data_IF_570424456234
#
_entry.id   IF_570424456234
#
_cell.length_a   1.000
_cell.length_b   1.000
_cell.length_c   1.000
_cell.angle_alpha   90.00
_cell.angle_beta   90.00
_cell.angle_gamma   90.00
#
_symmetry.space_group_name_H-M   'P 1'
#
loop_
_entity.id
_entity.type
_entity.pdbx_description
1 polymer ?
#
# COMPACT_ATOMS: atom_id res chain seq x y z
N UNK A 1 24.06 -16.85 -23.85
CA UNK A 1 24.17 -15.72 -22.72
C UNK A 1 23.22 -16.33 -21.48
N UNK A 2 23.85 -16.62 -20.47
CA UNK A 2 22.96 -17.43 -19.21
C UNK A 2 21.90 -16.59 -18.79
N UNK A 3 21.10 -16.81 -19.36
CA UNK A 3 19.91 -16.73 -18.01
C UNK A 3 19.50 -16.74 -16.90
N UNK A 4 20.31 -15.68 -16.19
CA UNK A 4 20.34 -16.00 -14.83
C UNK A 4 19.05 -16.21 -14.15
N UNK A 5 18.56 -17.40 -13.24
CA UNK A 5 17.28 -17.46 -13.12
C UNK A 5 16.78 -16.50 -11.66
N UNK A 6 16.17 -15.40 -11.72
CA UNK A 6 15.91 -14.58 -10.36
C UNK A 6 15.35 -15.60 -9.51
N UNK A 7 15.97 -16.22 -8.40
CA UNK A 7 15.57 -16.14 -7.44
C UNK A 7 14.84 -15.65 -6.62
N UNK A 8 13.41 -15.88 -6.26
CA UNK A 8 12.71 -14.94 -5.31
C UNK A 8 12.69 -15.62 -3.75
N UNK A 9 13.06 -14.99 -2.63
CA UNK A 9 12.39 -15.27 -1.02
C UNK A 9 11.98 -13.99 -0.74
N UNK A 10 10.84 -14.36 0.19
CA UNK A 10 9.92 -13.51 0.91
C UNK A 10 11.03 -13.01 2.69
N UNK A 11 11.14 -11.93 2.85
CA UNK A 11 11.81 -11.30 3.94
C UNK A 11 10.43 -10.84 4.96
N UNK A 12 10.11 -11.02 6.60
CA UNK A 12 9.08 -10.72 7.17
C UNK A 12 9.76 -9.52 7.98
N UNK A 13 9.10 -8.28 7.74
CA UNK A 13 10.13 -7.49 8.73
C UNK A 13 8.95 -6.67 9.65
N UNK A 14 9.29 -6.30 10.93
CA UNK A 14 8.94 -5.42 11.65
C UNK A 14 8.41 -3.70 10.89
N UNK A 15 7.16 -3.55 11.59
CA UNK A 15 6.79 -2.26 10.91
C UNK A 15 7.97 -1.28 11.16
N UNK A 16 8.44 -0.91 12.18
CA UNK A 16 9.29 0.29 12.54
C UNK A 16 10.58 -0.08 11.68
N UNK A 17 11.03 -1.28 11.09
CA UNK A 17 12.01 -1.65 10.02
C UNK A 17 12.03 -1.67 8.58
N UNK A 18 10.67 -1.65 8.26
CA UNK A 18 10.09 -1.48 6.83
C UNK A 18 10.01 0.20 6.93
N UNK A 19 9.28 1.15 7.62
CA UNK A 19 9.63 2.25 7.87
C UNK A 19 10.87 3.32 7.71
N UNK A 20 11.82 2.11 8.38
CA UNK A 20 13.36 2.73 7.94
C UNK A 20 13.77 2.70 6.55
N UNK A 21 13.60 1.54 6.04
CA UNK A 21 13.82 1.03 4.89
C UNK A 21 13.24 2.20 3.57
N UNK A 22 11.64 2.48 3.89
CA UNK A 22 10.90 3.20 3.37
C UNK A 22 11.53 4.41 3.06
N UNK A 23 12.11 5.28 4.34
CA UNK A 23 12.67 6.59 4.55
C UNK A 23 13.77 6.25 3.50
N UNK A 24 14.61 4.94 3.55
CA UNK A 24 16.36 5.08 2.92
C UNK A 24 15.91 5.44 1.23
N UNK A 25 14.97 4.88 0.87
CA UNK A 25 14.34 4.80 -0.44
C UNK A 25 14.21 5.98 -1.26
N UNK A 26 15.42 6.28 -2.32
CA UNK A 26 15.55 7.73 -3.24
C UNK A 26 14.47 7.97 -3.73
N UNK A 27 13.68 7.14 -4.70
CA UNK A 27 12.78 7.09 -5.39
C UNK A 27 11.44 6.13 -4.92
N UNK A 28 10.39 6.68 -5.13
CA UNK A 28 9.32 5.67 -4.85
C UNK A 28 8.71 4.48 -5.62
N UNK A 29 9.87 4.36 -6.52
CA UNK A 29 9.82 2.89 -7.52
C UNK A 29 10.88 2.06 -7.29
N UNK A 30 12.08 2.67 -6.20
CA UNK A 30 13.26 1.69 -5.99
C UNK A 30 12.17 0.44 -5.16
N UNK A 31 13.07 -0.71 -5.92
CA UNK A 31 13.08 -1.70 -5.39
C UNK A 31 13.61 -2.43 -3.70
N UNK A 32 13.18 -2.62 -2.25
CA UNK A 32 13.87 -3.14 -1.91
C UNK A 32 14.59 -3.72 -2.19
N UNK A 33 15.17 -4.70 -2.85
CA UNK A 33 16.69 -5.35 -3.39
C UNK A 33 17.99 -4.21 -3.55
N UNK A 34 17.35 -3.32 -4.21
CA UNK A 34 18.29 -2.42 -4.77
C UNK A 34 18.89 -1.20 -3.50
N UNK A 35 17.42 -0.76 -2.69
CA UNK A 35 18.14 -0.87 -1.28
C UNK A 35 19.04 -1.07 -0.36
N UNK A 36 18.71 -2.77 -0.15
CA UNK A 36 19.72 -3.73 0.45
C UNK A 36 20.57 -4.10 -0.01
N UNK A 37 20.92 -3.85 -1.50
CA UNK A 37 22.35 -3.96 -1.93
C UNK A 37 23.01 -2.72 -1.94
N UNK A 38 22.20 -1.59 -1.76
CA UNK A 38 23.25 -0.17 -1.48
C UNK A 38 23.56 -0.35 -0.56
N UNK A 39 23.00 -0.56 1.06
CA UNK A 39 23.18 -0.90 2.32
C UNK A 39 24.27 -1.47 2.58
N UNK A 40 24.07 -2.87 2.00
CA UNK A 40 25.16 -4.41 2.14
C UNK A 40 26.75 -3.74 1.43
N UNK A 41 26.96 -2.81 0.27
CA UNK A 41 27.57 -2.48 -0.10
C UNK A 41 28.65 -1.07 0.47
N UNK A 42 27.87 -0.24 0.95
CA UNK A 42 28.29 0.36 2.04
C UNK A 42 29.19 -0.33 3.28
N UNK A 43 28.34 -1.24 3.76
CA UNK A 43 28.84 -1.98 5.08
C UNK A 43 29.67 -2.43 4.39
N UNK A 44 30.33 -3.23 3.24
CA UNK A 44 31.34 -4.04 3.00
C UNK A 44 32.60 -2.64 2.93
N UNK A 45 32.43 -1.58 2.11
CA UNK A 45 33.25 -0.63 1.78
C UNK A 45 33.34 0.04 3.38
N UNK A 46 32.70 -0.24 4.36
CA UNK A 46 33.33 0.29 5.45
C UNK A 46 34.50 -0.38 6.21
N UNK A 47 34.23 -1.59 6.12
CA UNK A 47 34.85 -2.36 6.63
C UNK A 47 36.56 -2.42 5.90
N UNK A 48 36.23 -2.45 4.30
CA UNK A 48 37.15 -2.16 3.81
C UNK A 48 38.45 -1.25 3.28
N UNK A 49 37.44 0.02 3.41
CA UNK A 49 38.24 1.58 3.03
C UNK A 49 37.21 2.41 3.69
N UNK A 50 36.95 3.19 5.10
CA UNK A 50 36.50 3.67 5.18
C UNK A 50 36.28 5.35 5.10
N UNK A 51 37.30 5.54 4.39
CA UNK A 51 37.18 7.09 3.73
C UNK A 51 36.40 7.31 2.27
N UNK A 52 36.54 5.90 1.60
CA UNK A 52 35.72 6.06 0.58
C UNK A 52 33.96 5.50 1.09
N UNK A 53 33.86 5.40 2.24
CA UNK A 53 32.36 4.55 2.51
C UNK A 53 31.71 6.12 3.21
N UNK A 54 32.99 6.87 3.85
CA UNK A 54 32.27 7.83 4.32
C UNK A 54 31.68 8.95 3.01
N UNK A 55 32.73 9.12 1.94
CA UNK A 55 32.30 9.73 0.43
C UNK A 55 31.19 9.53 0.20
N UNK A 56 31.08 8.26 -0.06
CA UNK A 56 29.73 7.39 -0.80
C UNK A 56 28.81 7.90 0.62
N UNK A 57 28.96 8.10 1.76
CA UNK A 57 27.33 8.14 2.04
C UNK A 57 27.46 9.87 1.89
N UNK A 58 28.38 10.98 1.67
CA UNK A 58 27.92 12.01 1.84
C UNK A 58 27.12 12.41 0.71
N UNK A 59 27.94 11.60 -0.44
CA UNK A 59 27.24 11.86 -2.18
C UNK A 59 25.62 11.48 -1.97
N UNK A 60 25.47 9.85 -1.40
CA UNK A 60 24.17 9.72 -0.96
C UNK A 60 23.40 10.59 -0.02
N UNK A 61 23.26 11.43 1.02
CA UNK A 61 22.88 12.64 1.81
C UNK A 61 22.45 13.22 0.63
N UNK A 62 23.39 14.27 0.36
CA UNK A 62 22.78 15.01 -0.90
C UNK A 62 22.31 14.46 -1.87
N UNK A 63 21.79 13.79 -2.49
CA UNK A 63 20.81 13.04 -3.24
C UNK A 63 19.55 13.02 -2.31
N UNK A 64 19.55 12.55 -1.01
CA UNK A 64 18.33 12.22 -0.69
C UNK A 64 17.46 13.85 -0.19
N UNK A 65 18.14 14.86 0.14
CA UNK A 65 17.91 16.04 0.66
C UNK A 65 17.51 16.50 -0.39
N UNK A 66 17.82 16.29 -1.93
CA UNK A 66 17.42 17.43 -3.11
C UNK A 66 15.85 16.10 -3.33
N UNK A 67 15.89 15.10 -3.36
CA UNK A 67 14.94 14.32 -3.52
C UNK A 67 13.57 15.28 -2.73
N UNK A 68 13.58 15.03 -1.37
CA UNK A 68 12.74 15.46 -0.28
C UNK A 68 12.41 16.85 -0.45
N UNK A 69 13.61 17.80 -0.72
CA UNK A 69 12.83 19.12 -1.24
C UNK A 69 11.90 19.04 -2.35
N UNK A 70 11.92 18.30 -3.41
CA UNK A 70 11.25 18.23 -4.40
C UNK A 70 9.46 17.54 -4.28
N UNK A 71 9.55 16.88 -3.41
CA UNK A 71 8.66 16.52 -2.60
C UNK A 71 7.33 17.44 -2.36
N UNK A 72 8.25 18.38 -1.49
CA UNK A 72 7.89 19.30 -0.83
C UNK A 72 7.11 20.89 -1.34
N UNK A 73 7.29 20.75 -2.83
CA UNK A 73 6.78 21.57 -3.71
C UNK A 73 5.70 21.31 -4.33
N UNK A 74 5.24 20.42 -3.99
CA UNK A 74 3.79 19.87 -4.78
C UNK A 74 2.58 20.77 -4.38
N UNK A 75 2.36 21.94 -5.27
CA UNK A 75 0.97 22.53 -4.80
C UNK A 75 0.24 21.05 -4.07
N UNK A 76 -0.55 21.66 -3.10
CA UNK A 76 -1.68 21.26 -2.38
C UNK A 76 -2.96 21.35 -3.46
N UNK A 77 -3.40 20.50 -3.93
CA UNK A 77 -4.92 20.61 -4.94
C UNK A 77 -6.25 21.46 -3.70
N UNK A 78 -6.12 22.35 -3.97
CA UNK A 78 -7.50 22.74 -2.91
C UNK A 78 -8.65 21.84 -2.99
N UNK A 79 -8.85 21.39 -1.48
CA UNK A 79 -10.16 20.44 -1.30
C UNK A 79 -11.17 21.39 -2.31
N UNK A 80 -12.05 20.31 -3.14
CA UNK A 80 -13.31 21.42 -3.55
C UNK A 80 -13.91 21.20 -2.41
N UNK A 81 -14.40 22.53 -2.35
CA UNK A 81 -15.69 22.76 -1.21
C UNK A 81 -16.60 21.21 -1.56
N UNK A 82 -17.12 20.86 -0.31
CA UNK A 82 -18.00 19.24 -0.21
C UNK A 82 -19.24 20.78 0.16
N UNK A 83 -20.28 20.75 -0.95
CA UNK A 83 -21.23 21.19 -0.75
C UNK A 83 -22.09 20.56 0.19
N UNK A 84 -22.16 21.66 1.29
CA UNK A 84 -23.46 21.06 2.50
C UNK A 84 -24.64 21.40 1.99
N UNK A 85 -25.04 20.99 0.92
CA UNK A 85 -26.87 21.14 0.82
C UNK A 85 -27.51 20.06 2.09
N UNK A 86 -27.63 21.05 2.86
CA UNK A 86 -28.89 21.35 3.89
C UNK A 86 -29.88 21.16 3.04
N UNK A 87 -30.80 19.76 2.49
CA UNK A 87 -32.04 20.49 2.38
C UNK A 87 -33.08 19.89 3.25
N UNK A 88 -33.51 21.07 4.15
CA UNK A 88 -34.75 20.57 4.86
C UNK A 88 -35.97 20.92 4.15
N UNK A 89 -36.59 19.69 4.96
CA UNK A 89 -38.16 19.31 4.63
C UNK A 89 -38.92 18.91 3.37
N UNK A 90 -39.21 17.84 3.22
CA UNK A 90 -40.49 17.74 2.80
C UNK A 90 -40.81 16.03 2.23
N UNK A 91 -41.07 14.97 3.23
CA UNK A 91 -42.50 14.39 3.31
C UNK A 91 -42.60 13.54 4.49
N UNK A 92 -43.76 14.34 4.93
CA UNK A 92 -44.62 13.50 6.36
C UNK A 92 -45.44 12.41 4.90
N UNK A 93 -46.44 11.44 5.72
CA UNK A 93 -46.81 10.23 5.43
C UNK A 93 -46.42 9.07 4.63
N UNK A 94 -46.64 8.01 5.53
CA UNK A 94 -47.26 6.79 5.29
C UNK A 94 -47.37 5.77 6.47
N UNK A 95 -47.46 5.99 7.67
CA UNK A 95 -47.73 4.21 8.41
C UNK A 95 -48.61 3.90 7.73
N UNK A 96 -48.04 2.70 7.06
CA UNK A 96 -48.70 1.45 6.83
C UNK A 96 -47.59 0.68 6.77
N UNK A 97 -47.83 -0.30 7.86
CA UNK A 97 -47.43 -2.13 7.97
C UNK A 97 -48.56 -2.56 8.22
N UNK A 98 -49.00 -4.07 7.99
CA UNK A 98 -47.87 -5.39 7.35
C UNK A 98 -48.95 -5.88 6.18
N UNK A 99 -48.17 -6.82 5.00
CA UNK A 99 -48.46 -8.16 5.38
C UNK A 99 -47.92 -8.66 3.38
N UNK A 100 -47.09 -9.09 3.28
CA UNK A 100 -47.04 -10.45 3.46
C UNK A 100 -45.89 -10.65 3.05
N UNK A 101 -45.85 -12.37 3.39
CA UNK A 101 -45.25 -13.33 2.74
C UNK A 101 -43.58 -13.52 2.63
N UNK A 102 -42.80 -14.38 3.84
CA UNK A 102 -41.82 -14.74 4.11
C UNK A 102 -42.39 -16.41 3.10
N UNK A 103 -41.59 -15.97 2.17
CA UNK A 103 -41.42 -17.44 0.83
C UNK A 103 -40.50 -17.95 0.33
N UNK A 104 -39.03 -17.64 0.27
CA UNK A 104 -38.89 -19.06 -0.07
C UNK A 104 -37.77 -19.73 0.83
N UNK A 105 -39.01 -20.66 1.36
CA UNK A 105 -37.90 -21.87 1.26
C UNK A 105 -37.47 -22.58 -0.01
N UNK A 106 -35.85 -22.74 0.16
CA UNK A 106 -35.50 -23.55 -0.54
C UNK A 106 -35.54 -24.68 0.85
N UNK A 107 -36.55 -25.81 -0.38
CA UNK A 107 -36.09 -27.26 -0.09
C UNK A 107 -37.59 -28.14 -0.50
N UNK A 108 -37.68 -27.78 -1.69
CA UNK A 108 -38.80 -28.97 -2.29
C UNK A 108 -37.64 -30.14 -2.65
N UNK A 109 -38.02 -31.01 -1.22
CA UNK A 109 -37.97 -32.27 -1.28
C UNK A 109 -38.96 -32.34 -1.13
N UNK A 110 -39.91 -33.78 -2.14
CA UNK A 110 -40.47 -34.17 -2.62
C UNK A 110 -41.05 -34.10 -3.92
N UNK A 111 -40.72 -34.58 -4.93
CA UNK A 111 -41.50 -35.76 -5.32
C UNK A 111 -40.76 -36.96 -6.63
N UNK A 112 -40.40 -38.08 -5.91
CA UNK A 112 -39.78 -38.96 -6.67
C UNK A 112 -40.26 -40.11 -5.41
N UNK A 113 -41.33 -40.76 -5.16
CA UNK A 113 -41.71 -41.77 -3.94
C UNK A 113 -41.53 -43.73 -4.95
N UNK A 114 -40.62 -43.98 -4.23
CA UNK A 114 -40.47 -45.21 -4.86
C UNK A 114 -41.89 -46.25 -4.90
N UNK A 115 -42.29 -47.00 -5.82
CA UNK A 115 -43.34 -47.70 -5.99
C UNK A 115 -42.93 -49.01 -5.84
N UNK A 116 -43.62 -49.68 -5.16
CA UNK A 116 -43.49 -51.62 -4.77
C UNK A 116 -41.91 -51.72 -4.42
#
# INVERSE_FOLDING_TARGET
MKNQKIEITTIKLRKKTKTRLDNLKEYRRETYDEVLEKILEILNLSRSSPERARSRLVSLDRKSRKSNQRKQKRPIKPKLPVSDNQNPQLQQNKNIIPTNLQRTQVRNEEHQRPRN
#
